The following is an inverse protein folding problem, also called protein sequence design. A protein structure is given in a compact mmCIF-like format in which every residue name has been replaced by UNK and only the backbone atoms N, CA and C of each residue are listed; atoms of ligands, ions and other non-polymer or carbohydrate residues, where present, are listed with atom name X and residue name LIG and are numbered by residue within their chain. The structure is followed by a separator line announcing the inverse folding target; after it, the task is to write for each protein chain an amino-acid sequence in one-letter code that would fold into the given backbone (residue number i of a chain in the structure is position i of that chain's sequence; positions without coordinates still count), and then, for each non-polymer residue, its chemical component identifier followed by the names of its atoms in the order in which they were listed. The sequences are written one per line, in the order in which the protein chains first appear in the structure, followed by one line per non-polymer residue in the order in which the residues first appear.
data_IF_687812673331
#
_entry.id   IF_687812673331
#
_cell.length_a   1.000
_cell.length_b   1.000
_cell.length_c   1.000
_cell.angle_alpha   90.00
_cell.angle_beta   90.00
_cell.angle_gamma   90.00
#
_symmetry.space_group_name_H-M   'P 1'
#
loop_
_entity.id
_entity.type
_entity.pdbx_description
1 polymer ?
#
# COMPACT_ATOMS: atom_id res chain seq x y z
N UNK A 1 2.83 11.57 -3.93
CA UNK A 1 3.14 12.57 -4.64
C UNK A 1 5.38 12.68 -4.66
N UNK A 2 5.78 12.66 -3.38
CA UNK A 2 6.74 12.85 -3.34
C UNK A 2 7.75 11.96 -3.62
N UNK A 3 7.07 10.44 -3.57
CA UNK A 3 8.36 9.39 -3.89
C UNK A 3 8.43 8.85 -5.49
N UNK A 4 7.31 9.58 -6.33
CA UNK A 4 7.57 10.15 -7.52
C UNK A 4 8.73 10.56 -8.15
N UNK A 5 8.60 12.02 -7.48
CA UNK A 5 9.94 12.96 -7.39
C UNK A 5 11.02 12.14 -7.09
N UNK A 6 10.88 11.98 -6.04
CA UNK A 6 12.17 10.90 -5.47
C UNK A 6 12.65 9.74 -6.53
N UNK A 7 11.86 9.20 -7.20
CA UNK A 7 12.53 8.21 -8.15
C UNK A 7 12.64 8.95 -9.75
N UNK A 8 13.06 9.88 -9.94
CA UNK A 8 13.47 11.09 -10.82
C UNK A 8 15.51 10.87 -10.48
N UNK A 9 15.41 11.21 -9.36
CA UNK A 9 16.83 11.38 -8.73
C UNK A 9 17.35 10.51 -7.83
N UNK A 10 16.38 9.49 -7.07
CA UNK A 10 17.15 8.26 -6.09
C UNK A 10 17.38 7.04 -6.98
N UNK A 11 18.34 6.42 -7.02
CA UNK A 11 18.47 5.48 -7.79
C UNK A 11 18.28 4.44 -7.15
N UNK A 12 18.16 4.14 -5.70
CA UNK A 12 17.76 3.37 -5.16
C UNK A 12 16.53 2.64 -5.14
N UNK A 13 15.63 3.74 -5.54
CA UNK A 13 14.31 3.74 -5.68
C UNK A 13 13.70 2.88 -7.36
N UNK A 14 14.73 3.87 -7.86
CA UNK A 14 15.38 3.05 -9.67
C UNK A 14 15.14 1.68 -9.75
N UNK A 15 16.19 1.02 -8.78
CA UNK A 15 17.03 0.07 -9.04
C UNK A 15 15.78 -1.09 -8.04
N UNK A 16 14.97 -0.53 -6.71
CA UNK A 16 14.23 -1.06 -6.35
C UNK A 16 13.36 -1.20 -7.43
N UNK A 17 12.69 -0.72 -7.79
CA UNK A 17 11.57 -0.53 -8.77
C UNK A 17 11.71 -1.05 -10.68
N UNK A 18 13.45 -2.01 -10.64
CA UNK A 18 13.50 -2.05 -11.81
C UNK A 18 13.71 -1.36 -12.79
N UNK A 19 13.64 -0.03 -12.41
CA UNK A 19 13.78 0.82 -14.03
C UNK A 19 15.57 1.24 -13.71
N UNK A 20 16.39 1.42 -15.26
CA UNK A 20 17.54 1.57 -15.39
C UNK A 20 17.11 3.34 -15.43
N UNK A 21 18.79 3.34 -15.82
CA UNK A 21 18.82 5.32 -15.83
C UNK A 21 18.63 6.16 -16.69
N UNK A 22 17.77 5.68 -18.13
CA UNK A 22 17.74 6.25 -18.92
C UNK A 22 15.97 5.95 -19.26
N UNK A 23 15.43 5.07 -18.13
CA UNK A 23 13.92 4.46 -18.62
C UNK A 23 13.12 5.84 -18.00
N UNK A 24 12.32 5.97 -18.70
CA UNK A 24 11.27 7.13 -18.68
C UNK A 24 10.16 6.54 -17.18
N UNK A 25 11.01 7.36 -16.42
CA UNK A 25 9.31 7.62 -14.90
C UNK A 25 8.17 7.90 -15.36
N UNK A 26 7.52 6.56 -15.15
CA UNK A 26 5.94 6.67 -15.68
C UNK A 26 5.04 7.65 -14.78
N UNK A 27 4.48 7.79 -15.06
CA UNK A 27 3.26 9.27 -14.39
C UNK A 27 3.01 8.83 -13.26
N UNK A 28 2.81 9.45 -12.13
CA UNK A 28 2.64 9.24 -11.11
C UNK A 28 1.33 8.16 -10.61
N UNK A 29 0.04 8.42 -11.74
CA UNK A 29 -1.39 7.58 -11.53
C UNK A 29 -1.06 6.37 -11.96
N UNK A 30 0.26 5.81 -13.02
CA UNK A 30 0.62 4.41 -13.87
C UNK A 30 0.81 3.69 -12.66
N UNK A 31 1.04 3.40 -11.60
CA UNK A 31 1.07 2.70 -10.67
C UNK A 31 0.05 2.70 -9.83
N UNK A 32 -0.69 3.36 -9.31
CA UNK A 32 -1.73 3.57 -8.90
C UNK A 32 -2.62 2.75 -9.92
N UNK A 33 -2.74 3.12 -10.66
CA UNK A 33 -3.89 2.60 -11.80
C UNK A 33 -3.66 0.83 -12.63
N UNK A 34 -2.36 1.01 -12.19
CA UNK A 34 -1.42 -0.35 -12.30
C UNK A 34 -1.83 -1.82 -11.23
N UNK A 35 -1.70 -1.36 -10.09
CA UNK A 35 -1.81 -2.11 -9.01
C UNK A 35 -3.48 -1.98 -9.03
N UNK A 36 -4.78 -1.18 -8.68
CA UNK A 36 -6.36 -1.53 -8.73
C UNK A 36 -6.29 -1.87 -10.05
N UNK A 37 -5.57 -2.41 -11.24
CA UNK A 37 -6.51 -2.99 -12.24
C UNK A 37 -5.92 -4.90 -12.10
N UNK A 38 -4.40 -5.27 -11.29
CA UNK A 38 -3.26 -5.83 -11.40
C UNK A 38 -4.38 -7.03 -10.54
N UNK A 39 -4.98 -6.44 -9.40
CA UNK A 39 -5.49 -6.80 -8.23
C UNK A 39 -7.02 -6.65 -8.38
N UNK A 40 -7.25 -6.17 -9.16
CA UNK A 40 -8.84 -6.19 -9.37
C UNK A 40 -9.60 -7.71 -8.96
N UNK A 41 -10.54 -7.29 -8.43
CA UNK A 41 -11.59 -8.67 -8.21
C UNK A 41 -10.82 -9.92 -7.67
N UNK A 42 -9.34 -9.65 -6.96
CA UNK A 42 -8.29 -10.47 -5.89
C UNK A 42 -9.33 -10.01 -4.24
N UNK A 43 -8.87 -10.66 -3.50
CA UNK A 43 -9.39 -10.50 -2.03
C UNK A 43 -7.29 -10.52 -1.29
N UNK A 44 -6.34 -9.96 -2.08
CA UNK A 44 -5.13 -10.70 -1.87
C UNK A 44 -4.66 -9.32 -0.42
N UNK A 45 -5.31 -8.32 -0.60
CA UNK A 45 -4.84 -7.09 0.31
C UNK A 45 -5.86 -7.61 1.41
N UNK A 46 -7.25 -8.04 1.81
CA UNK A 46 -7.46 -8.48 2.83
C UNK A 46 -6.77 -9.65 3.42
N UNK A 47 -6.56 -10.70 2.52
CA UNK A 47 -6.33 -11.97 2.80
C UNK A 47 -3.99 -11.62 3.98
N UNK A 48 -3.68 -10.02 3.12
CA UNK A 48 -2.49 -9.90 4.09
C UNK A 48 -2.83 -9.18 5.19
N UNK A 49 -3.83 -8.59 4.68
CA UNK A 49 -4.32 -7.55 6.67
C UNK A 49 -4.54 -8.75 7.39
N UNK A 50 -5.28 -9.64 7.02
CA UNK A 50 -6.02 -10.37 7.92
C UNK A 50 -4.87 -11.53 8.54
N UNK A 51 -3.85 -11.50 7.83
CA UNK A 51 -2.55 -12.66 8.31
C UNK A 51 -1.53 -11.67 8.89
N UNK A 52 -1.20 -9.89 8.69
CA UNK A 52 -0.85 -9.18 9.64
C UNK A 52 -1.29 -9.47 11.13
N UNK A 53 -3.09 -9.24 11.01
CA UNK A 53 -3.92 -9.05 12.28
C UNK A 53 -3.29 -10.12 13.28
N UNK A 54 -3.53 -11.55 12.34
CA UNK A 54 -3.91 -12.92 13.01
C UNK A 54 -1.95 -12.76 13.79
N UNK A 55 -1.16 -12.02 12.82
CA UNK A 55 0.72 -12.07 13.60
C UNK A 55 0.59 -11.69 15.09
N UNK A 56 -0.32 -10.28 14.37
CA UNK A 56 0.03 -9.08 15.93
C UNK A 56 -0.93 -9.88 17.12
N UNK A 57 -1.74 -10.88 16.92
CA UNK A 57 -2.26 -11.17 18.14
C UNK A 57 -1.83 -12.71 18.49
N UNK A 58 -1.43 -13.30 18.00
CA UNK A 58 -0.50 -14.39 18.42
C UNK A 58 0.57 -13.89 19.09
N UNK A 59 1.14 -12.65 18.76
CA UNK A 59 2.15 -11.98 19.47
C UNK A 59 1.51 -11.54 20.57
N UNK A 60 0.26 -10.91 20.77
CA UNK A 60 -0.36 -10.55 22.22
C UNK A 60 -0.11 -8.88 22.09
N UNK A 61 0.20 -8.53 20.73
CA UNK A 61 0.57 -6.58 20.25
C UNK A 61 -1.00 -6.22 20.07
N UNK A 62 -2.02 -6.73 20.15
CA UNK A 62 -3.32 -6.17 19.95
C UNK A 62 -4.29 -6.95 20.62
N UNK A 63 -4.76 -6.03 21.91
CA UNK A 63 -6.60 -6.22 22.55
C UNK A 63 -7.87 -6.48 21.88
N UNK A 64 -8.42 -7.27 22.11
CA UNK A 64 -9.86 -7.25 21.20
C UNK A 64 -10.10 -6.10 21.61
N UNK A 65 -10.13 -5.39 22.89
CA UNK A 65 -11.51 -4.20 23.47
C UNK A 65 -10.88 -3.08 22.37
N UNK A 66 -9.81 -3.14 21.83
CA UNK A 66 -9.40 -1.56 21.70
C UNK A 66 -10.03 -1.82 19.57
N UNK A 67 -10.36 -2.86 19.30
CA UNK A 67 -10.57 -2.89 17.74
C UNK A 67 -12.25 -2.77 17.62
N UNK A 68 -12.46 -2.60 18.62
CA UNK A 68 -14.22 -2.42 18.69
C UNK A 68 -14.47 -0.80 18.72
N UNK A 69 -13.42 -0.33 19.38
CA UNK A 69 -13.60 1.36 19.70
C UNK A 69 -13.31 2.26 18.16
N UNK A 70 -12.42 1.40 17.69
CA UNK A 70 -11.93 2.46 16.25
C UNK A 70 -12.94 1.75 15.33
N UNK A 71 -14.08 0.88 15.20
CA UNK A 71 -15.18 0.69 14.35
C UNK A 71 -15.86 1.67 14.03
N UNK A 72 -15.50 2.98 14.56
CA UNK A 72 -16.46 4.75 14.17
C UNK A 72 -16.01 4.21 12.69
N UNK A 73 -17.40 4.08 11.62
CA UNK A 73 -17.13 4.73 10.32
C UNK A 73 -16.78 5.40 9.81
N UNK A 74 -15.51 4.89 8.97
CA UNK A 74 -14.89 5.67 7.94
C UNK A 74 -16.02 6.80 6.96
N UNK A 75 -16.81 7.38 7.48
CA UNK A 75 -16.82 8.20 6.36
C UNK A 75 -16.05 8.73 5.85
N UNK A 76 -15.68 7.83 4.64
CA UNK A 76 -15.04 8.49 3.61
C UNK A 76 -15.20 10.04 3.14
N UNK A 77 -14.38 11.00 3.55
CA UNK A 77 -15.31 12.23 2.91
C UNK A 77 -14.43 12.55 1.70
N UNK A 78 -15.41 12.28 0.68
CA UNK A 78 -15.61 12.27 -0.48
C UNK A 78 -15.13 13.94 -0.90
N UNK A 79 -14.40 14.60 -0.82
CA UNK A 79 -13.65 15.78 -1.49
C UNK A 79 -13.16 15.73 -2.94
#
# INVERSE_FOLDING_TARGET
RQTIEELKTNMAYRWFLGYGFYDKVPHFSTFGKNYERRFKDTDLFEQIFYRILKTAAEKKLISAEHIFIDSTHVKASAN
#
